data_IF_045584203980
#
_entry.id   IF_045584203980
#
_cell.length_a   1.000
_cell.length_b   1.000
_cell.length_c   1.000
_cell.angle_alpha   90.00
_cell.angle_beta   90.00
_cell.angle_gamma   90.00
#
_symmetry.space_group_name_H-M   'P 1'
#
loop_
_entity.id
_entity.type
_entity.pdbx_description
1 polymer ?
#
# COMPACT_ATOMS: atom_id res chain seq x y z
N UNK A 1 10.81 31.53 -0.16
CA UNK A 1 10.40 29.97 -1.42
C UNK A 1 9.00 30.39 -1.41
N UNK A 2 8.90 30.03 -2.91
CA UNK A 2 8.06 30.41 -3.56
C UNK A 2 6.62 29.79 -3.66
N UNK A 3 5.83 29.25 -4.36
CA UNK A 3 4.34 28.83 -4.39
C UNK A 3 4.77 27.34 -5.44
N UNK A 4 5.68 26.83 -6.01
CA UNK A 4 6.00 25.43 -6.84
C UNK A 4 6.89 24.86 -5.79
N UNK A 5 7.93 25.71 -5.36
CA UNK A 5 8.48 24.71 -4.09
C UNK A 5 7.98 24.47 -3.14
N UNK A 6 7.07 25.31 -2.79
CA UNK A 6 6.66 25.04 -1.79
C UNK A 6 5.48 23.66 -1.39
N UNK A 7 5.01 23.57 -2.91
CA UNK A 7 4.28 22.32 -2.96
C UNK A 7 5.29 21.36 -3.82
N UNK A 8 6.17 21.24 -4.12
CA UNK A 8 7.23 20.42 -4.16
C UNK A 8 7.81 19.77 -2.88
N UNK A 9 8.25 20.65 -1.97
CA UNK A 9 8.40 20.71 -0.61
C UNK A 9 7.79 19.55 0.07
N UNK A 10 5.98 19.76 0.03
CA UNK A 10 4.75 19.25 0.63
C UNK A 10 5.05 17.71 0.17
N UNK A 11 4.87 17.52 -1.43
CA UNK A 11 4.79 16.33 -2.09
C UNK A 11 5.48 15.43 -1.21
N UNK A 12 7.28 16.11 -1.20
CA UNK A 12 8.06 15.13 -0.99
C UNK A 12 7.87 14.97 0.35
N UNK A 13 8.24 15.54 1.34
CA UNK A 13 7.99 15.55 2.55
C UNK A 13 6.67 14.14 3.00
N UNK A 14 5.70 14.50 2.68
CA UNK A 14 4.26 13.74 2.34
C UNK A 14 4.80 12.02 2.32
N UNK A 15 5.47 11.94 0.95
CA UNK A 15 6.37 10.60 0.43
C UNK A 15 7.38 10.01 1.96
N UNK A 16 7.99 10.53 2.00
CA UNK A 16 8.93 10.56 2.94
C UNK A 16 8.33 9.68 4.34
N UNK A 17 7.30 11.00 4.92
CA UNK A 17 6.33 10.25 5.99
C UNK A 17 5.89 8.82 6.34
N UNK A 18 5.50 9.27 5.01
CA UNK A 18 4.99 8.04 4.52
C UNK A 18 5.64 6.71 4.56
N UNK A 19 6.62 6.78 4.05
CA UNK A 19 7.81 5.61 3.98
C UNK A 19 8.30 5.15 5.43
N UNK A 20 8.65 6.35 6.35
CA UNK A 20 9.76 6.49 7.26
C UNK A 20 8.28 5.43 8.43
N UNK A 21 6.93 5.88 8.61
CA UNK A 21 5.99 5.29 9.48
C UNK A 21 5.68 3.78 8.54
N UNK A 22 5.78 3.54 7.70
CA UNK A 22 5.73 2.51 7.20
C UNK A 22 7.02 1.62 8.05
N UNK A 23 8.17 2.02 7.49
CA UNK A 23 9.45 1.56 8.40
C UNK A 23 8.74 0.92 9.76
N UNK A 24 8.77 1.88 10.30
CA UNK A 24 8.01 1.90 12.10
C UNK A 24 6.87 1.06 12.28
N UNK A 25 5.89 0.42 11.39
CA UNK A 25 5.30 -0.71 11.55
C UNK A 25 5.92 -1.60 11.26
N UNK A 26 6.43 -2.01 10.02
CA UNK A 26 6.78 -3.16 10.42
C UNK A 26 8.54 -3.45 11.56
N UNK A 27 8.88 -2.82 11.96
CA UNK A 27 9.69 -3.12 12.67
C UNK A 27 9.11 -3.53 13.98
N UNK A 28 7.48 -2.23 14.83
CA UNK A 28 6.99 -2.70 15.69
C UNK A 28 6.71 -4.05 15.83
N UNK A 29 6.65 -5.01 14.45
CA UNK A 29 6.22 -6.13 14.79
C UNK A 29 7.36 -7.32 15.39
N UNK A 30 7.44 -7.03 16.89
CA UNK A 30 8.79 -7.58 17.21
C UNK A 30 9.00 -9.25 17.31
N UNK A 31 7.57 -9.70 17.18
CA UNK A 31 8.14 -11.47 16.95
C UNK A 31 7.42 -12.14 15.77
N UNK A 32 6.48 -11.28 14.94
CA UNK A 32 5.93 -12.07 13.91
C UNK A 32 6.34 -11.46 12.59
N UNK A 33 6.80 -12.82 12.05
CA UNK A 33 7.43 -13.36 10.63
C UNK A 33 5.92 -12.91 9.62
N UNK A 34 5.89 -12.03 9.14
CA UNK A 34 4.74 -11.42 8.38
C UNK A 34 4.32 -12.42 7.03
N UNK A 35 3.49 -13.52 7.63
CA UNK A 35 3.12 -14.41 6.53
C UNK A 35 1.85 -13.89 5.61
N UNK A 36 2.00 -13.08 4.82
CA UNK A 36 0.74 -13.36 3.78
C UNK A 36 0.63 -14.72 3.00
N UNK A 37 -0.20 -14.49 2.23
CA UNK A 37 -1.13 -15.64 1.71
C UNK A 37 0.03 -16.53 0.78
N UNK A 38 1.15 -15.16 -0.42
CA UNK A 38 2.05 -15.58 -1.30
C UNK A 38 3.44 -15.38 -0.87
N UNK A 39 3.45 -14.46 0.27
CA UNK A 39 5.19 -13.81 0.70
C UNK A 39 5.03 -13.92 2.19
N UNK A 40 6.39 -14.41 2.75
CA UNK A 40 6.49 -14.43 3.67
C UNK A 40 7.75 -13.71 4.15
N UNK A 41 7.65 -12.33 5.46
CA UNK A 41 8.74 -11.49 5.47
C UNK A 41 9.95 -12.52 7.20
N UNK A 42 10.94 -13.07 6.49
CA UNK A 42 11.71 -13.13 7.57
C UNK A 42 12.31 -11.81 8.11
N UNK A 43 12.39 -12.43 9.56
CA UNK A 43 12.83 -11.12 10.53
C UNK A 43 14.33 -11.33 10.89
N UNK A 44 15.21 -10.80 10.00
CA UNK A 44 17.03 -11.25 10.18
C UNK A 44 17.45 -9.86 10.99
N UNK A 45 16.92 -8.94 11.46
CA UNK A 45 16.89 -7.97 12.38
C UNK A 45 17.31 -7.75 13.47
N UNK A 46 18.20 -7.69 13.91
CA UNK A 46 18.66 -8.15 15.47
C UNK A 46 17.98 -6.80 16.10
N UNK A 47 17.82 -6.69 17.51
CA UNK A 47 17.46 -6.06 18.61
C UNK A 47 17.86 -4.98 18.31
N UNK A 48 19.11 -4.82 18.22
CA UNK A 48 20.14 -3.13 18.62
C UNK A 48 20.12 -2.29 16.71
N UNK A 49 20.05 -3.12 16.11
CA UNK A 49 19.78 -2.52 14.70
C UNK A 49 18.69 -2.00 14.29
N UNK A 50 17.67 -2.78 14.99
CA UNK A 50 15.90 -2.47 15.11
C UNK A 50 15.57 -0.88 15.67
N UNK A 51 16.40 -1.16 16.91
CA UNK A 51 16.41 0.22 17.80
C UNK A 51 16.99 1.27 17.40
N UNK A 52 17.89 0.94 16.67
CA UNK A 52 18.72 2.32 15.97
C UNK A 52 18.05 2.69 14.78
N UNK A 53 16.95 1.82 14.10
CA UNK A 53 16.43 2.23 12.86
C UNK A 53 15.32 3.19 13.48
N UNK A 54 14.25 2.54 14.57
CA UNK A 54 13.56 3.55 15.01
C UNK A 54 13.94 5.24 15.95
N UNK A 55 14.89 4.98 16.28
CA UNK A 55 15.45 5.97 16.77
C UNK A 55 15.87 7.16 15.50
N UNK A 56 16.54 6.72 14.33
CA UNK A 56 16.85 7.52 13.26
C UNK A 56 15.41 8.19 12.95
N UNK A 57 14.66 6.78 12.28
CA UNK A 57 13.25 7.33 11.86
C UNK A 57 12.53 8.50 12.47
N UNK A 58 12.38 8.27 13.59
CA UNK A 58 11.63 9.24 15.23
C UNK A 58 12.56 10.52 14.61
N UNK A 59 13.59 10.67 14.83
CA UNK A 59 14.28 11.66 14.54
C UNK A 59 14.30 12.89 12.81
N UNK A 60 13.77 11.78 11.97
CA UNK A 60 13.45 12.30 10.51
C UNK A 60 11.95 13.14 10.86
N UNK A 61 11.34 12.17 11.45
CA UNK A 61 9.98 12.53 11.72
C UNK A 61 10.07 13.79 12.46
N UNK A 62 10.65 14.00 13.25
CA UNK A 62 10.68 15.11 14.09
C UNK A 62 11.43 16.26 13.07
N UNK A 63 12.35 16.25 12.25
CA UNK A 63 12.46 17.13 11.30
C UNK A 63 11.55 17.37 10.46
N UNK A 64 10.75 16.41 9.85
CA UNK A 64 9.75 16.86 8.86
C UNK A 64 8.56 18.04 9.80
N UNK A 65 7.82 17.37 10.91
CA UNK A 65 7.58 18.10 11.89
C UNK A 65 7.71 19.98 11.84
N UNK A 66 9.16 19.47 12.04
CA UNK A 66 10.04 21.32 12.27
C UNK A 66 9.65 22.13 10.74
N UNK A 67 10.05 21.44 9.87
CA UNK A 67 9.48 21.72 8.37
C UNK A 67 7.92 22.59 8.22
N UNK A 68 7.30 21.44 8.45
CA UNK A 68 5.87 21.49 8.31
C UNK A 68 5.67 23.10 9.08
N UNK A 69 5.99 23.30 10.50
CA UNK A 69 5.75 24.07 11.36
C UNK A 69 6.09 25.68 10.95
N UNK A 70 7.80 25.59 10.36
CA UNK A 70 8.32 26.72 9.70
C UNK A 70 7.94 26.84 8.65
N UNK A 71 7.37 26.08 7.71
CA UNK A 71 7.19 26.25 5.78
C UNK A 71 5.71 26.39 6.26
N UNK A 72 4.98 26.43 7.13
CA UNK A 72 3.64 26.54 7.47
C UNK A 72 3.09 25.59 6.01
N UNK A 73 3.58 24.78 6.21
CA UNK A 73 3.04 23.97 5.19
C UNK A 73 1.42 22.60 5.32
N UNK A 74 0.64 22.41 4.42
CA UNK A 74 -0.50 22.15 4.61
C UNK A 74 -0.20 20.65 4.93
N UNK A 75 -1.49 20.21 5.80
CA UNK A 75 -1.92 18.75 5.81
C UNK A 75 -2.91 18.70 4.27
N UNK A 76 -3.11 17.20 3.86
CA UNK A 76 -3.69 17.20 3.15
C UNK A 76 -4.80 16.22 3.63
N UNK A 77 -5.92 16.21 3.89
CA UNK A 77 -6.51 15.09 4.37
C UNK A 77 -7.46 14.32 3.11
N UNK A 78 -7.29 13.15 2.95
CA UNK A 78 -7.81 12.17 2.05
C UNK A 78 -8.66 11.76 2.91
N UNK A 79 -10.19 12.03 3.03
CA UNK A 79 -11.23 10.83 3.59
C UNK A 79 -10.81 9.61 3.08
N UNK A 80 -10.75 8.65 4.21
CA UNK A 80 -10.37 7.28 4.69
C UNK A 80 -11.36 6.56 2.86
N UNK A 81 -12.52 6.60 3.06
CA UNK A 81 -13.37 6.20 2.28
C UNK A 81 -12.94 6.15 0.36
N UNK A 82 -12.93 7.55 0.49
CA UNK A 82 -12.02 8.06 -0.96
C UNK A 82 -10.64 7.15 -0.68
N UNK A 83 -9.84 6.91 0.06
CA UNK A 83 -8.58 5.86 -0.19
C UNK A 83 -8.89 4.14 -0.43
N UNK A 84 -9.95 3.94 0.45
CA UNK A 84 -10.21 2.30 0.75
C UNK A 84 -10.91 2.27 -0.97
N UNK A 85 -11.97 3.27 -1.74
CA UNK A 85 -12.09 3.12 -2.60
C UNK A 85 -10.74 3.36 -3.88
N UNK A 86 -10.05 4.16 -3.83
CA UNK A 86 -9.24 3.59 -4.69
C UNK A 86 -8.68 2.34 -4.20
N UNK A 87 -7.73 1.78 -3.49
CA UNK A 87 -7.36 0.81 -3.16
C UNK A 87 -7.88 -0.80 -3.77
N UNK A 88 -9.82 -0.41 -3.44
CA UNK A 88 -10.04 -1.39 -3.69
C UNK A 88 -10.08 -1.31 -5.58
N UNK A 89 -10.59 -0.19 -5.98
CA UNK A 89 -10.32 0.16 -7.69
C UNK A 89 -8.88 -0.67 -8.04
N UNK A 90 -7.79 -0.65 -7.62
CA UNK A 90 -6.04 -0.53 -7.58
C UNK A 90 -6.70 -2.83 -8.37
N UNK A 91 -7.19 -3.56 -7.08
CA UNK A 91 -7.30 -5.12 -6.74
C UNK A 91 -8.26 -5.56 -8.04
N UNK A 92 -9.18 -4.59 -8.12
CA UNK A 92 -10.21 -4.65 -9.34
C UNK A 92 -9.59 -4.94 -10.27
N UNK A 93 -9.19 -3.77 -10.87
CA UNK A 93 -7.96 -3.99 -12.38
C UNK A 93 -6.97 -5.48 -12.25
N UNK A 94 -6.29 -5.48 -11.31
CA UNK A 94 -5.42 -6.79 -11.25
C UNK A 94 -6.48 -8.04 -11.22
N UNK A 95 -7.60 -7.96 -10.76
CA UNK A 95 -8.49 -9.36 -10.58
C UNK A 95 -9.45 -9.38 -11.93
N UNK A 96 -9.13 -8.38 -12.58
CA UNK A 96 -9.73 -8.18 -14.17
C UNK A 96 -8.53 -8.51 -14.88
N UNK A 97 -7.08 -8.13 -15.04
CA UNK A 97 -6.65 -8.87 -15.76
C UNK A 97 -6.09 -10.28 -15.34
N UNK A 98 -6.31 -10.63 -14.50
CA UNK A 98 -6.21 -12.20 -14.12
C UNK A 98 -6.65 -13.03 -14.71
N UNK A 99 -8.02 -12.87 -15.61
CA UNK A 99 -8.82 -13.81 -16.03
C UNK A 99 -8.40 -14.61 -16.92
N UNK A 100 -8.31 -15.58 -17.20
CA UNK A 100 -7.71 -16.40 -18.37
C UNK A 100 -7.63 -15.90 -19.51
N UNK A 101 -9.10 -15.43 -20.61
CA UNK A 101 -8.87 -14.98 -21.41
C UNK A 101 -8.44 -12.71 -21.69
N UNK A 102 -7.86 -12.55 -20.82
CA UNK A 102 -7.10 -11.62 -20.43
C UNK A 102 -5.38 -12.16 -20.45
N UNK A 103 -5.05 -12.66 -19.48
CA UNK A 103 -3.48 -13.45 -19.68
C UNK A 103 -3.46 -14.21 -20.76
N UNK A 104 -4.11 -14.88 -21.44
CA UNK A 104 -3.51 -15.33 -22.83
C UNK A 104 -3.29 -14.64 -23.87
N UNK A 105 -4.17 -13.20 -24.27
CA UNK A 105 -3.17 -12.18 -24.51
C UNK A 105 -2.38 -11.35 -24.57
N UNK A 106 -2.10 -11.97 -22.72
CA UNK A 106 -0.47 -10.51 -22.22
C UNK A 106 0.49 -11.83 -22.30
N UNK A 107 0.50 -13.35 -22.03
CA UNK A 107 1.56 -14.22 -21.95
C UNK A 107 1.49 -15.44 -22.15
N UNK A 108 0.34 -15.44 -23.14
CA UNK A 108 0.68 -16.73 -24.28
C UNK A 108 -0.50 -17.83 -23.91
N UNK A 109 -1.03 -18.93 -24.31
CA UNK A 109 -1.84 -19.92 -24.37
C UNK A 109 -1.96 -20.98 -22.79
N UNK A 110 -3.13 -20.57 -22.37
CA UNK A 110 -3.31 -21.50 -20.95
C UNK A 110 -3.74 -22.41 -21.05
N UNK A 111 -3.54 -23.45 -20.53
CA UNK A 111 -3.70 -25.12 -20.88
C UNK A 111 -5.80 -24.89 -20.34
N UNK A 112 -6.69 -25.58 -20.97
CA UNK A 112 -7.80 -26.03 -20.45
C UNK A 112 -8.36 -26.31 -19.29
N UNK A 113 -7.09 -27.38 -18.96
CA UNK A 113 -7.34 -27.53 -17.32
C UNK A 113 -6.68 -26.30 -15.96
N UNK A 114 -6.16 -25.90 -16.93
CA UNK A 114 -5.43 -24.50 -16.01
C UNK A 114 -7.13 -23.54 -15.92
N UNK A 115 -7.33 -23.12 -17.27
CA UNK A 115 -8.51 -22.22 -17.04
C UNK A 115 -9.50 -22.54 -16.50
N UNK A 116 -9.83 -23.83 -16.22
CA UNK A 116 -10.98 -24.35 -15.68
C UNK A 116 -10.82 -24.26 -13.81
N UNK A 117 -9.62 -24.54 -13.61
CA UNK A 117 -8.62 -24.15 -12.33
C UNK A 117 -9.30 -22.45 -11.97
N UNK A 118 -8.66 -21.75 -12.72
CA UNK A 118 -8.35 -20.69 -12.65
C UNK A 118 -9.62 -19.67 -12.45
N UNK A 119 -10.76 -19.72 -13.73
CA UNK A 119 -11.66 -19.16 -13.59
C UNK A 119 -12.82 -18.88 -12.55
N UNK A 120 -13.23 -19.98 -11.79
CA UNK A 120 -14.17 -19.72 -10.55
C UNK A 120 -13.16 -18.92 -9.36
N UNK A 121 -12.04 -19.78 -8.93
CA UNK A 121 -11.20 -18.29 -7.84
C UNK A 121 -11.25 -17.07 -8.43
N UNK A 122 -10.90 -16.89 -9.96
CA UNK A 122 -10.53 -15.26 -10.14
C UNK A 122 -12.06 -14.54 -9.90
N UNK A 123 -13.08 -15.15 -10.52
CA UNK A 123 -14.74 -14.67 -10.30
C UNK A 123 -14.94 -14.62 -8.85
N UNK A 124 -14.89 -15.70 -7.81
CA UNK A 124 -15.18 -15.46 -6.37
C UNK A 124 -14.11 -14.22 -6.08
N UNK A 125 -13.35 -14.18 -6.35
CA UNK A 125 -12.62 -12.93 -5.79
C UNK A 125 -13.36 -11.55 -6.64
N UNK A 126 -13.70 -11.88 -7.93
CA UNK A 126 -14.52 -10.45 -7.66
C UNK A 126 -15.43 -10.38 -7.16
N UNK A 127 -16.64 -11.44 -7.00
CA UNK A 127 -17.72 -11.29 -5.96
C UNK A 127 -18.04 -10.31 -4.77
N UNK A 128 -16.13 -11.33 -4.05
CA UNK A 128 -16.42 -10.86 -2.74
C UNK A 128 -15.88 -9.45 -2.80
N UNK A 129 -15.02 -8.77 -4.15
CA UNK A 129 -14.10 -7.44 -4.04
C UNK A 129 -15.79 -6.83 -4.25
N UNK A 130 -17.20 -7.06 -5.03
CA UNK A 130 -18.21 -6.31 -5.12
C UNK A 130 -19.05 -6.08 -3.95
N UNK A 131 -18.58 -6.90 -2.74
CA UNK A 131 -19.44 -6.86 -1.87
C UNK A 131 -18.88 -6.16 -0.89
N UNK A 132 -17.56 -5.46 -1.06
CA UNK A 132 -16.95 -4.99 0.12
C UNK A 132 -16.95 -3.66 -0.64
N UNK A 133 -17.09 -3.25 -2.06
CA UNK A 133 -17.06 -2.47 -2.67
C UNK A 133 -18.71 -1.74 -2.48
N UNK A 134 -19.72 -2.52 -2.67
CA UNK A 134 -20.87 -1.86 -2.49
C UNK A 134 -21.26 -1.85 -0.82
N UNK A 135 -20.72 -2.13 -0.22
CA UNK A 135 -20.55 -2.21 1.55
C UNK A 135 -19.94 -1.07 1.76
N UNK A 136 -18.62 0.04 0.93
CA UNK A 136 -18.17 1.05 1.37
C UNK A 136 -18.89 2.49 0.76
N UNK A 137 -19.11 2.06 -0.77
CA UNK A 137 -20.11 2.94 -1.84
C UNK A 137 -22.08 3.06 -0.95
N UNK A 138 -22.29 2.31 -0.61
CA UNK A 138 -23.86 1.77 0.38
C UNK A 138 -24.00 3.74 1.14
N UNK A 139 -24.86 4.11 0.95
CA UNK A 139 -25.29 5.82 1.57
C UNK A 139 -24.92 5.54 3.22
#
# INVERSE_FOLDING_TARGET
MDENHRRALNTSLRIIERYLNMINGELAYENATRNLILTSTINDIDHETRTRILEVTASMLDGIKKMKEEYKLEKDEMPLKRLLCSLLAEIKVILEELKPEKMEKAYGQISEADRKLLKPHILNLLELWEEAYQTLVSP
#
